data_IF_394326487952
#
_entry.id   IF_394326487952
#
_cell.length_a   1.000
_cell.length_b   1.000
_cell.length_c   1.000
_cell.angle_alpha   90.00
_cell.angle_beta   90.00
_cell.angle_gamma   90.00
#
_symmetry.space_group_name_H-M   'P 1'
#
loop_
_entity.id
_entity.type
_entity.pdbx_description
1 polymer ?
#
# COMPACT_ATOMS: atom_id res chain seq x y z
N UNK A 1 16.70 2.48 -26.08
CA UNK A 1 15.88 2.31 -24.99
C UNK A 1 14.64 3.20 -24.24
N UNK A 2 15.76 4.37 -24.26
CA UNK A 2 14.98 6.01 -23.64
C UNK A 2 13.89 6.22 -24.82
N UNK A 3 13.96 6.37 -25.76
CA UNK A 3 13.32 6.62 -27.29
C UNK A 3 11.94 5.41 -26.84
N UNK A 4 12.03 4.23 -26.15
CA UNK A 4 10.90 3.36 -26.51
C UNK A 4 10.20 3.48 -24.85
N UNK A 5 10.85 4.11 -23.75
CA UNK A 5 10.09 4.87 -22.66
C UNK A 5 9.07 6.10 -22.96
N UNK A 6 9.76 6.78 -23.89
CA UNK A 6 9.12 8.16 -24.52
C UNK A 6 7.97 7.84 -24.92
N UNK A 7 7.93 7.13 -25.50
CA UNK A 7 6.63 5.90 -26.75
C UNK A 7 5.75 5.71 -25.28
N UNK A 8 6.04 4.81 -24.96
CA UNK A 8 5.36 4.40 -23.54
C UNK A 8 4.39 5.35 -22.80
N UNK A 9 5.20 6.76 -22.48
CA UNK A 9 4.32 7.80 -22.06
C UNK A 9 3.52 8.17 -23.16
N UNK A 10 3.61 8.57 -24.68
CA UNK A 10 2.66 8.67 -25.28
C UNK A 10 1.34 8.11 -25.26
N UNK A 11 1.69 6.90 -25.45
CA UNK A 11 0.66 5.83 -25.70
C UNK A 11 -0.28 5.83 -24.13
N UNK A 12 0.48 5.96 -23.22
CA UNK A 12 -0.58 6.26 -21.95
C UNK A 12 -1.42 7.33 -21.84
N UNK A 13 -0.74 8.43 -22.94
CA UNK A 13 -1.44 9.77 -22.77
C UNK A 13 -2.80 9.59 -23.65
N UNK A 14 -2.39 8.78 -25.11
CA UNK A 14 -3.47 8.44 -26.14
C UNK A 14 -4.31 7.84 -25.47
N UNK A 15 -4.05 6.43 -24.63
CA UNK A 15 -5.28 5.63 -23.64
C UNK A 15 -6.16 6.62 -23.16
N UNK A 16 -5.53 7.61 -22.12
CA UNK A 16 -6.30 8.44 -20.98
C UNK A 16 -7.16 9.57 -22.27
N UNK A 17 -6.96 9.68 -23.55
CA UNK A 17 -7.84 10.75 -24.03
C UNK A 17 -8.77 10.06 -24.37
N UNK A 18 -8.77 8.43 -25.15
CA UNK A 18 -9.39 7.12 -25.67
C UNK A 18 -10.26 6.93 -24.51
N UNK A 19 -9.69 7.35 -23.11
CA UNK A 19 -10.91 6.83 -22.14
C UNK A 19 -10.37 5.50 -21.67
N UNK A 20 -9.69 4.57 -22.29
CA UNK A 20 -8.72 3.56 -21.60
C UNK A 20 -8.48 3.71 -20.85
N UNK A 21 -8.76 2.15 -19.58
CA UNK A 21 -8.97 2.26 -18.40
C UNK A 21 -7.67 1.41 -17.79
N UNK A 22 -7.21 0.80 -18.43
CA UNK A 22 -6.08 -0.07 -18.21
C UNK A 22 -5.18 -0.95 -19.18
N UNK A 23 -3.82 -0.62 -18.96
CA UNK A 23 -3.06 -0.83 -20.09
C UNK A 23 -1.70 -2.35 -19.69
N UNK A 24 -1.26 -2.59 -20.35
CA UNK A 24 0.02 -3.63 -19.69
C UNK A 24 1.19 -3.64 -20.71
N UNK A 25 1.99 -3.89 -20.28
CA UNK A 25 3.33 -3.93 -21.35
C UNK A 25 4.28 -4.43 -20.71
N UNK A 26 5.03 -5.07 -21.50
CA UNK A 26 6.37 -5.84 -21.61
C UNK A 26 7.05 -5.10 -21.87
N UNK A 27 7.59 -4.80 -20.35
CA UNK A 27 9.09 -4.17 -20.23
C UNK A 27 10.73 -5.15 -20.35
N UNK A 28 10.22 -6.00 -19.58
CA UNK A 28 11.48 -7.10 -19.53
C UNK A 28 10.74 -8.45 -19.66
N UNK A 29 11.45 -9.60 -20.07
CA UNK A 29 11.61 -10.82 -20.36
C UNK A 29 12.37 -11.35 -19.13
N UNK A 30 12.03 -12.69 -18.56
CA UNK A 30 12.41 -13.62 -18.10
C UNK A 30 13.97 -14.17 -19.21
N UNK A 31 13.34 -14.25 -20.44
CA UNK A 31 14.59 -14.66 -21.80
C UNK A 31 15.13 -13.34 -22.19
N UNK A 32 14.91 -12.15 -21.45
CA UNK A 32 15.79 -11.40 -21.58
C UNK A 32 17.19 -11.02 -20.61
N UNK A 33 17.53 -12.41 -19.31
CA UNK A 33 18.66 -12.70 -18.67
C UNK A 33 19.62 -13.26 -19.25
N UNK A 34 19.47 -14.13 -20.76
CA UNK A 34 20.16 -13.84 -21.76
C UNK A 34 21.23 -13.17 -22.51
N UNK A 35 20.90 -11.74 -21.98
CA UNK A 35 21.41 -10.48 -22.73
C UNK A 35 22.92 -10.53 -21.93
N UNK A 36 23.50 -9.62 -22.21
CA UNK A 36 25.30 -9.11 -21.40
C UNK A 36 24.33 -8.22 -20.22
N UNK A 37 25.60 -8.86 -19.03
CA UNK A 37 25.27 -8.15 -17.70
C UNK A 37 24.77 -6.30 -17.81
N UNK A 38 26.10 -5.69 -18.62
CA UNK A 38 25.55 -4.17 -19.33
C UNK A 38 24.67 -4.52 -19.84
N UNK A 39 23.50 -4.64 -20.82
CA UNK A 39 22.79 -4.74 -21.85
C UNK A 39 21.32 -4.83 -20.32
N UNK A 40 21.58 -5.73 -19.24
CA UNK A 40 20.66 -5.69 -18.26
C UNK A 40 20.77 -3.96 -17.54
N UNK A 41 21.87 -3.69 -16.77
CA UNK A 41 22.33 -2.53 -16.35
C UNK A 41 21.79 -1.43 -16.80
N UNK A 42 21.67 -1.42 -17.97
CA UNK A 42 21.05 -0.16 -18.99
C UNK A 42 19.84 -0.33 -18.74
N UNK A 43 19.00 -1.35 -18.99
CA UNK A 43 17.68 -1.82 -19.09
C UNK A 43 17.01 -1.13 -17.61
N UNK A 44 17.83 -1.73 -16.49
CA UNK A 44 17.34 -1.03 -15.04
C UNK A 44 17.39 -0.11 -14.99
N UNK A 45 18.70 0.56 -15.22
CA UNK A 45 18.83 2.27 -15.04
C UNK A 45 17.68 2.99 -15.96
N UNK A 46 17.01 2.86 -17.03
CA UNK A 46 15.97 3.04 -17.58
C UNK A 46 15.04 2.73 -17.56
N UNK A 47 14.31 1.88 -16.96
CA UNK A 47 13.02 2.10 -15.92
C UNK A 47 13.22 2.67 -14.90
N UNK A 48 14.33 2.92 -14.08
CA UNK A 48 14.22 3.83 -12.82
C UNK A 48 14.08 5.11 -13.03
N UNK A 49 14.84 5.11 -14.41
CA UNK A 49 14.46 6.69 -14.89
C UNK A 49 13.39 7.14 -15.36
N UNK A 50 12.54 6.19 -16.10
CA UNK A 50 11.17 6.19 -16.30
C UNK A 50 10.38 6.71 -15.17
N UNK A 51 9.96 5.67 -14.24
CA UNK A 51 9.31 5.51 -13.24
C UNK A 51 9.44 7.11 -12.36
N UNK A 52 11.04 7.43 -12.51
CA UNK A 52 11.19 8.35 -11.40
C UNK A 52 10.66 10.37 -12.48
N UNK A 53 10.95 9.72 -13.74
CA UNK A 53 10.80 11.47 -14.79
C UNK A 53 9.71 11.27 -15.21
N UNK A 54 9.01 9.97 -15.44
CA UNK A 54 7.08 10.67 -15.91
C UNK A 54 6.94 10.42 -14.80
N UNK A 55 6.16 11.31 -15.31
CA UNK A 55 5.18 12.40 -14.55
C UNK A 55 3.74 11.62 -14.49
N UNK A 56 3.93 10.39 -14.32
CA UNK A 56 2.77 9.62 -14.37
C UNK A 56 1.73 9.40 -13.12
N UNK A 57 2.80 9.85 -11.39
CA UNK A 57 1.58 10.55 -10.86
C UNK A 57 0.75 11.71 -11.09
N UNK A 58 1.01 12.64 -11.61
CA UNK A 58 0.37 13.55 -11.79
C UNK A 58 -0.53 13.25 -12.84
N UNK A 59 -0.91 12.69 -14.09
CA UNK A 59 -1.11 11.85 -15.08
C UNK A 59 -2.41 10.76 -14.41
N UNK A 60 -2.34 11.16 -13.29
CA UNK A 60 -3.63 10.00 -12.18
C UNK A 60 -3.36 8.58 -12.67
N UNK A 61 -1.86 8.21 -13.07
CA UNK A 61 -1.93 6.58 -13.65
C UNK A 61 -1.58 5.84 -12.16
N UNK A 62 -2.27 4.78 -11.84
CA UNK A 62 -2.27 3.86 -11.13
C UNK A 62 -1.13 2.80 -11.13
N UNK A 63 0.48 2.53 -11.18
CA UNK A 63 1.11 1.50 -11.38
C UNK A 63 1.11 0.15 -10.21
N UNK A 64 1.06 -0.85 -11.60
CA UNK A 64 0.90 -1.85 -10.62
C UNK A 64 2.70 -2.70 -11.30
N UNK A 65 3.04 -3.91 -10.56
CA UNK A 65 4.32 -4.65 -11.34
C UNK A 65 3.76 -6.01 -11.30
N UNK A 66 4.15 -6.51 -12.00
CA UNK A 66 3.52 -8.53 -12.04
C UNK A 66 4.85 -9.56 -12.73
N UNK A 67 5.19 -9.97 -12.38
CA UNK A 67 6.31 -10.65 -12.51
C UNK A 67 6.77 -11.41 -11.45
N UNK A 68 8.52 -12.19 -11.78
CA UNK A 68 8.89 -12.77 -10.66
C UNK A 68 10.49 -12.04 -10.28
N UNK A 69 9.92 -11.27 -9.26
CA UNK A 69 10.56 -9.90 -8.49
C UNK A 69 11.86 -10.85 -7.73
N UNK A 70 12.00 -12.13 -7.46
CA UNK A 70 13.13 -12.84 -6.50
C UNK A 70 14.29 -12.78 -7.50
N UNK A 71 14.40 -12.40 -8.71
CA UNK A 71 15.52 -12.18 -9.87
C UNK A 71 16.16 -10.27 -10.18
N UNK A 72 14.93 -9.72 -9.59
CA UNK A 72 15.30 -8.41 -9.73
C UNK A 72 15.94 -7.94 -8.57
N UNK A 73 17.24 -6.74 -9.00
CA UNK A 73 18.24 -6.20 -8.19
C UNK A 73 17.14 -5.62 -6.66
N UNK A 74 17.89 -5.35 -5.63
CA UNK A 74 17.32 -4.87 -4.52
C UNK A 74 16.65 -3.29 -4.46
N UNK A 75 17.61 -2.28 -4.59
CA UNK A 75 18.33 -1.25 -5.12
C UNK A 75 16.62 -1.01 -6.32
N UNK A 76 16.57 -1.65 -7.46
CA UNK A 76 15.37 -1.88 -8.15
C UNK A 76 13.87 -2.05 -7.85
N UNK A 77 14.04 -3.33 -7.21
CA UNK A 77 12.99 -3.59 -6.11
C UNK A 77 12.50 -2.24 -5.16
N UNK A 78 12.77 -1.55 -4.86
CA UNK A 78 12.73 -0.30 -3.76
C UNK A 78 11.72 0.80 -5.03
N UNK A 79 12.16 1.31 -6.42
CA UNK A 79 12.09 1.84 -7.16
C UNK A 79 10.51 1.56 -7.21
N UNK A 80 10.63 0.60 -7.96
CA UNK A 80 9.30 -0.55 -8.13
C UNK A 80 8.31 -0.28 -7.11
N UNK A 81 8.77 -0.76 -6.17
CA UNK A 81 7.75 -0.68 -4.49
C UNK A 81 7.06 0.59 -4.49
N UNK A 82 8.17 1.73 -4.32
CA UNK A 82 8.01 3.12 -4.55
C UNK A 82 6.91 3.19 -5.49
N UNK A 83 7.09 3.24 -6.51
CA UNK A 83 6.12 3.75 -7.61
C UNK A 83 5.03 3.46 -7.78
N UNK A 84 5.01 2.05 -6.89
CA UNK A 84 3.22 1.17 -7.05
C UNK A 84 2.80 2.00 -5.68
N UNK A 85 3.49 2.68 -4.86
CA UNK A 85 2.86 2.98 -3.53
C UNK A 85 2.65 4.65 -3.73
N UNK A 86 3.35 5.18 -4.34
CA UNK A 86 2.83 6.45 -4.27
C UNK A 86 1.56 6.72 -5.58
N UNK A 87 1.35 5.67 -6.33
CA UNK A 87 0.24 5.94 -7.34
C UNK A 87 -1.11 5.46 -6.88
N UNK A 88 -0.83 4.18 -6.06
CA UNK A 88 -2.16 3.26 -5.63
C UNK A 88 -3.30 3.75 -5.62
N UNK A 89 -3.08 5.63 -5.12
CA UNK A 89 -5.03 5.77 -5.36
C UNK A 89 -4.79 6.23 -5.99
N UNK A 90 -4.70 6.29 -6.98
CA UNK A 90 -4.96 7.05 -8.19
C UNK A 90 -5.80 6.44 -9.12
N UNK A 91 -7.08 6.83 -9.82
CA UNK A 91 -7.88 6.04 -10.82
C UNK A 91 -8.00 6.73 -12.18
N UNK A 92 -7.05 7.27 -12.61
CA UNK A 92 -7.72 7.75 -14.28
C UNK A 92 -7.20 6.66 -14.85
N UNK A 93 -6.24 5.87 -15.32
CA UNK A 93 -5.92 4.65 -15.43
C UNK A 93 -5.04 3.81 -14.86
N UNK A 94 -5.01 2.61 -15.12
CA UNK A 94 -3.83 1.46 -14.62
C UNK A 94 -3.22 1.32 -15.20
N UNK A 95 -1.94 1.35 -14.67
CA UNK A 95 -0.74 0.56 -15.78
C UNK A 95 -0.04 -0.47 -15.49
N UNK A 96 -0.55 -1.38 -15.87
CA UNK A 96 0.46 -2.76 -15.31
C UNK A 96 1.92 -3.14 -16.22
N UNK A 97 2.92 -3.22 -15.46
CA UNK A 97 4.08 -3.67 -15.88
C UNK A 97 5.12 -4.74 -15.97
N UNK A 98 4.69 -5.43 -16.61
CA UNK A 98 5.73 -7.07 -16.91
C UNK A 98 6.94 -6.84 -16.57
N UNK A 99 7.46 -7.32 -15.64
CA UNK A 99 8.90 -7.35 -15.50
C UNK A 99 9.41 -8.42 -14.82
N UNK A 100 10.35 -9.15 -15.76
CA UNK A 100 11.21 -10.45 -15.02
C UNK A 100 9.87 -11.32 -15.28
N UNK A 101 9.00 -11.45 -16.40
CA UNK A 101 7.92 -11.87 -16.87
C UNK A 101 7.95 -12.71 -17.61
N UNK A 102 7.43 -14.37 -17.70
CA UNK A 102 7.04 -14.92 -18.90
C UNK A 102 5.62 -16.03 -18.50
N UNK A 103 4.55 -15.96 -19.50
CA UNK A 103 3.74 -17.03 -19.09
C UNK A 103 3.69 -18.26 -18.82
N UNK A 104 4.84 -18.86 -19.09
CA UNK A 104 4.93 -20.23 -18.41
C UNK A 104 5.12 -20.25 -16.97
N UNK A 105 6.61 -19.08 -16.66
CA UNK A 105 6.75 -19.01 -15.05
C UNK A 105 5.39 -18.39 -14.51
N UNK A 106 4.64 -17.67 -14.99
CA UNK A 106 3.34 -16.96 -14.32
C UNK A 106 2.53 -18.41 -13.63
N UNK A 107 2.10 -19.91 -14.65
CA UNK A 107 1.64 -20.73 -14.61
C UNK A 107 1.87 -21.64 -13.91
N UNK A 108 3.68 -21.82 -13.79
CA UNK A 108 4.17 -22.65 -12.42
C UNK A 108 4.37 -21.92 -12.00
N UNK A 109 4.23 -20.91 -11.31
CA UNK A 109 4.04 -20.39 -10.12
C UNK A 109 3.12 -20.36 -9.20
N UNK A 110 1.51 -20.23 -10.15
CA UNK A 110 0.27 -20.27 -9.74
C UNK A 110 0.22 -21.56 -9.24
N UNK A 111 0.35 -23.20 -10.14
CA UNK A 111 0.71 -24.10 -9.71
C UNK A 111 1.31 -24.29 -8.76
N UNK A 112 2.52 -24.09 -8.46
CA UNK A 112 3.39 -24.52 -7.07
C UNK A 112 2.42 -23.58 -5.97
N UNK A 113 1.88 -22.52 -6.41
CA UNK A 113 0.88 -21.83 -5.39
C UNK A 113 -0.15 -23.06 -4.87
N UNK A 114 -0.69 -23.54 -5.95
CA UNK A 114 -2.20 -24.07 -5.74
C UNK A 114 -1.81 -25.62 -5.14
N UNK A 115 -0.68 -26.32 -5.81
CA UNK A 115 -0.32 -27.43 -5.02
C UNK A 115 0.31 -27.42 -3.22
N UNK A 116 1.20 -26.47 -2.97
CA UNK A 116 1.24 -26.28 -1.69
C UNK A 116 -0.18 -26.03 -0.67
N UNK A 117 -0.70 -24.91 -1.34
CA UNK A 117 -2.44 -25.13 -0.64
C UNK A 117 -2.80 -26.67 -0.90
N UNK A 118 -2.78 -27.23 -1.36
CA UNK A 118 -3.39 -28.67 -1.15
C UNK A 118 -2.58 -29.11 0.38
N UNK A 119 -1.34 -29.20 0.20
CA UNK A 119 -0.22 -29.84 1.09
C UNK A 119 -0.57 -29.49 2.23
N UNK A 120 -0.83 -28.24 2.64
CA UNK A 120 -1.25 -27.78 3.49
C UNK A 120 -2.12 -27.58 4.68
N UNK A 121 -3.32 -28.23 3.47
CA UNK A 121 -4.52 -28.51 3.48
C UNK A 121 -5.45 -26.74 3.69
N UNK A 122 -5.21 -26.34 3.04
CA UNK A 122 -5.82 -25.02 2.50
C UNK A 122 -6.89 -25.26 1.59
N UNK A 123 -6.79 -26.25 0.55
CA UNK A 123 -7.06 -26.22 -0.80
C UNK A 123 -7.34 -27.88 -0.52
N UNK A 124 -8.61 -28.26 -1.16
CA UNK A 124 -8.81 -29.60 -1.88
C UNK A 124 -8.72 -29.83 -3.26
N UNK A 125 -8.10 -31.16 -4.34
CA UNK A 125 -8.74 -31.57 -4.99
C UNK A 125 -10.05 -31.04 -5.72
N UNK A 126 -10.90 -31.15 -5.06
CA UNK A 126 -12.20 -30.92 -5.10
C UNK A 126 -12.55 -29.28 -5.35
N UNK A 127 -11.74 -28.36 -4.94
CA UNK A 127 -11.66 -27.56 -5.33
C UNK A 127 -11.19 -26.80 -6.33
N UNK A 128 -10.50 -27.36 -7.37
CA UNK A 128 -9.59 -27.27 -8.28
C UNK A 128 -10.10 -26.49 -9.73
N UNK A 129 -10.09 -25.44 -10.24
CA UNK A 129 -11.11 -24.41 -11.01
C UNK A 129 -10.21 -23.55 -11.42
N UNK A 130 -10.87 -23.19 -13.05
CA UNK A 130 -9.92 -21.73 -13.45
C UNK A 130 -9.66 -20.73 -12.96
N UNK A 131 -11.07 -20.37 -11.94
CA UNK A 131 -11.09 -19.35 -10.81
C UNK A 131 -10.16 -19.25 -10.16
N UNK A 132 -9.85 -20.48 -9.44
CA UNK A 132 -8.46 -20.81 -8.62
C UNK A 132 -7.21 -20.53 -8.89
N UNK A 133 -6.85 -21.20 -10.74
CA UNK A 133 -5.27 -20.82 -11.19
C UNK A 133 -5.50 -19.06 -11.23
N UNK A 134 -6.79 -18.46 -12.22
CA UNK A 134 -6.97 -17.24 -12.32
C UNK A 134 -6.23 -15.98 -11.23
N UNK A 135 -7.04 -17.02 -9.95
CA UNK A 135 -6.86 -15.74 -8.55
C UNK A 135 -5.16 -15.98 -8.42
N UNK A 136 -4.96 -16.79 -8.34
CA UNK A 136 -3.57 -17.14 -8.11
C UNK A 136 -2.12 -16.45 -9.23
N UNK A 137 -2.39 -16.35 -10.17
CA UNK A 137 -2.01 -15.60 -11.59
C UNK A 137 -0.96 -14.46 -10.59
N UNK A 138 -0.15 -13.59 -11.15
CA UNK A 138 0.53 -12.54 -11.16
C UNK A 138 -0.22 -11.44 -11.59
N UNK A 139 -1.28 -11.41 -12.35
CA UNK A 139 -1.78 -10.57 -13.28
C UNK A 139 -3.11 -10.59 -12.14
N UNK A 140 -3.53 -11.15 -11.91
CA UNK A 140 -4.35 -10.41 -10.47
C UNK A 140 -4.55 -9.27 -9.73
N UNK A 141 -5.21 -8.23 -9.56
CA UNK A 141 -7.01 -8.61 -9.81
C UNK A 141 -7.18 -8.18 -11.19
N UNK A 142 -6.24 -7.47 -12.23
CA UNK A 142 -6.09 -7.52 -13.48
C UNK A 142 -7.47 -8.33 -14.21
N UNK A 143 -7.80 -7.71 -15.25
CA UNK A 143 -8.86 -8.14 -16.05
C UNK A 143 -7.79 -8.83 -17.36
N UNK A 144 -8.31 -9.92 -18.17
CA UNK A 144 -8.12 -9.67 -19.54
C UNK A 144 -8.12 -8.84 -20.30
N UNK A 145 -6.74 -8.68 -21.26
CA UNK A 145 -6.60 -7.31 -22.06
C UNK A 145 -8.03 -8.14 -23.26
N UNK A 146 -8.69 -6.77 -23.48
CA UNK A 146 -9.12 -7.03 -24.89
C UNK A 146 -8.41 -6.90 -26.27
N UNK A 147 -7.42 -6.61 -26.69
CA UNK A 147 -6.55 -5.87 -27.11
C UNK A 147 -4.74 -6.26 -26.81
N UNK A 148 -4.57 -6.85 -27.28
CA UNK A 148 -3.01 -7.33 -27.42
C UNK A 148 -2.31 -6.32 -28.85
N UNK A 149 -1.51 -5.64 -29.02
CA UNK A 149 -0.86 -4.97 -30.07
C UNK A 149 0.62 -5.77 -29.84
N UNK A 150 1.14 -6.14 -30.87
CA UNK A 150 2.52 -6.30 -30.71
C UNK A 150 2.78 -5.51 -32.02
N UNK A 151 4.06 -4.74 -31.74
CA UNK A 151 4.77 -4.53 -33.11
C UNK A 151 6.21 -4.64 -33.40
N UNK A 152 6.95 -4.43 -34.20
CA UNK A 152 8.05 -4.66 -34.79
C UNK A 152 8.17 -6.42 -35.75
N UNK A 153 6.90 -6.45 -36.69
CA UNK A 153 6.88 -7.13 -37.08
C UNK A 153 6.31 -9.06 -36.98
N UNK A 154 6.72 -8.93 -35.60
CA UNK A 154 7.25 -10.58 -34.92
C UNK A 154 5.49 -10.92 -34.28
N UNK A 155 5.36 -12.52 -35.76
CA UNK A 155 4.03 -12.44 -35.22
C UNK A 155 3.69 -14.29 -34.61
N UNK A 156 4.48 -13.78 -33.10
CA UNK A 156 4.28 -14.69 -32.03
C UNK A 156 3.73 -13.90 -30.96
N UNK A 157 3.29 -14.46 -29.64
CA UNK A 157 3.44 -14.35 -28.38
C UNK A 157 4.73 -13.37 -27.45
N UNK A 158 5.73 -14.54 -27.77
CA UNK A 158 6.72 -14.59 -26.79
C UNK A 158 6.48 -14.78 -25.72
N UNK A 159 5.66 -15.75 -25.26
CA UNK A 159 5.52 -15.75 -24.04
C UNK A 159 5.23 -14.92 -23.16
N UNK A 160 3.60 -14.08 -23.35
CA UNK A 160 2.73 -12.72 -22.84
C UNK A 160 2.17 -13.23 -22.58
N UNK A 161 1.36 -13.22 -21.64
CA UNK A 161 0.08 -13.08 -21.00
C UNK A 161 -0.48 -14.47 -22.08
N UNK A 162 -0.61 -15.11 -21.79
CA UNK A 162 -0.36 -16.75 -22.45
C UNK A 162 -2.40 -17.17 -22.32
N UNK A 163 -2.41 -16.92 -20.83
CA UNK A 163 -3.60 -17.16 -20.40
C UNK A 163 -4.64 -16.52 -20.27
N UNK A 164 -4.20 -15.02 -20.40
CA UNK A 164 -5.02 -13.85 -20.06
C UNK A 164 -5.59 -13.70 -21.93
N UNK A 165 -4.62 -13.49 -23.02
CA UNK A 165 -4.62 -13.81 -24.15
C UNK A 165 -5.50 -14.31 -24.71
N UNK A 166 -6.10 -16.20 -23.97
CA UNK A 166 -6.85 -16.43 -24.73
C UNK A 166 -7.98 -16.41 -25.78
N UNK A 167 -8.57 -15.24 -25.42
CA UNK A 167 -9.89 -14.69 -25.84
C UNK A 167 -9.48 -13.12 -26.25
N UNK A 168 -8.62 -12.66 -26.31
CA UNK A 168 -7.90 -11.49 -26.73
C UNK A 168 -7.86 -11.13 -28.31
N UNK A 169 -8.08 -9.87 -29.07
CA UNK A 169 -7.69 -9.47 -30.26
C UNK A 169 -6.56 -9.48 -30.18
N UNK A 170 -5.78 -10.04 -31.30
CA UNK A 170 -3.96 -9.90 -31.09
C UNK A 170 -3.80 -9.33 -32.44
N UNK A 171 -3.44 -7.92 -32.67
CA UNK A 171 -2.97 -7.44 -33.56
C UNK A 171 -1.30 -6.93 -33.56
N UNK A 172 -0.78 -7.65 -34.90
CA UNK A 172 0.57 -7.45 -34.97
C UNK A 172 0.43 -6.47 -35.86
N UNK A 173 1.60 -5.86 -36.16
CA UNK A 173 2.27 -4.22 -36.80
C UNK A 173 3.77 -4.57 -37.08
N UNK A 174 4.13 -4.32 -38.25
CA UNK A 174 5.44 -4.01 -38.86
C UNK A 174 6.18 -2.85 -38.39
N UNK A 175 5.43 -2.15 -37.67
CA UNK A 175 5.56 -0.93 -37.08
C UNK A 175 6.85 -0.83 -35.97
N UNK A 176 8.00 -0.53 -36.02
CA UNK A 176 8.79 -0.25 -34.67
C UNK A 176 8.56 0.26 -33.72
N UNK A 177 8.19 -0.04 -32.33
CA UNK A 177 8.07 0.32 -30.92
C UNK A 177 8.38 1.75 -31.05
N UNK A 178 9.48 2.35 -31.35
CA UNK A 178 9.80 3.51 -31.21
C UNK A 178 9.24 4.60 -32.33
N UNK A 179 8.83 3.67 -33.29
CA UNK A 179 8.23 4.85 -34.49
C UNK A 179 6.60 4.68 -34.54
N UNK A 180 5.83 4.28 -33.30
CA UNK A 180 5.01 3.40 -33.52
C UNK A 180 4.09 4.99 -33.28
N UNK A 181 2.74 5.48 -33.79
CA UNK A 181 1.96 6.78 -33.85
C UNK A 181 0.92 6.41 -33.47
N UNK A 182 0.42 7.65 -33.46
CA UNK A 182 -1.08 7.52 -32.73
C UNK A 182 -1.90 7.05 -33.83
N UNK A 183 -1.57 7.25 -35.22
CA UNK A 183 -2.57 6.45 -35.73
C UNK A 183 -2.45 4.85 -36.43
N UNK A 184 -0.99 4.77 -36.04
CA UNK A 184 -1.35 2.77 -36.05
C UNK A 184 -2.10 2.05 -34.37
N UNK A 185 -2.18 2.98 -33.35
CA UNK A 185 -2.60 3.05 -32.63
C UNK A 185 -4.10 3.00 -32.76
N UNK A 186 -4.76 4.01 -32.94
CA UNK A 186 -5.81 4.17 -33.76
C UNK A 186 -6.33 3.03 -34.84
N UNK A 187 -5.46 2.78 -35.81
CA UNK A 187 -5.76 1.26 -36.64
C UNK A 187 -5.93 0.40 -35.83
N UNK A 188 -5.35 -0.37 -34.67
CA UNK A 188 -5.10 -1.12 -34.02
C UNK A 188 -6.83 -1.65 -33.20
N UNK A 189 -6.95 0.17 -32.73
CA UNK A 189 -8.23 -0.68 -32.25
C UNK A 189 -9.64 -0.42 -32.96
N UNK A 190 -9.08 0.28 -34.64
CA UNK A 190 -10.17 0.20 -35.48
C UNK A 190 -11.00 -1.43 -36.00
N UNK A 191 -9.62 -2.19 -35.97
CA UNK A 191 -9.28 -3.53 -36.22
C UNK A 191 -9.75 -4.61 -35.25
N UNK A 192 -9.68 -4.08 -33.57
CA UNK A 192 -10.33 -4.47 -32.42
C UNK A 192 -11.89 -4.30 -32.72
N UNK A 193 -12.32 -3.53 -32.81
CA UNK A 193 -13.84 -2.67 -33.06
C UNK A 193 -14.54 -3.57 -34.33
N UNK A 194 -14.14 -3.66 -35.17
CA UNK A 194 -14.22 -4.33 -36.40
C UNK A 194 -14.59 -6.26 -36.50
N UNK A 195 -13.36 -6.59 -34.81
CA UNK A 195 -13.56 -8.13 -34.98
C UNK A 195 -14.54 -8.13 -33.67
N UNK A 196 -14.46 -7.76 -32.41
CA UNK A 196 -14.59 -8.10 -31.18
C UNK A 196 -16.23 -8.66 -31.39
N UNK A 197 -17.16 -8.87 -32.21
CA UNK A 197 -18.84 -9.27 -32.13
C UNK A 197 -17.93 -11.08 -32.33
N UNK A 198 -17.05 -11.76 -33.49
CA UNK A 198 -16.57 -13.34 -33.34
C UNK A 198 -16.14 -13.62 -32.21
N UNK A 199 -15.53 -12.82 -30.79
CA UNK A 199 -14.40 -13.34 -29.64
C UNK A 199 -15.95 -12.93 -28.45
N UNK A 200 -16.32 -12.47 -28.47
CA UNK A 200 -17.33 -12.14 -27.35
C UNK A 200 -18.21 -13.68 -26.68
N UNK A 201 -18.66 -14.65 -28.18
CA UNK A 201 -19.35 -15.39 -28.20
C UNK A 201 -18.27 -16.56 -26.34
N UNK A 202 -17.11 -16.44 -26.57
CA UNK A 202 -16.35 -17.65 -25.90
C UNK A 202 -16.42 -17.34 -24.20
N UNK A 203 -16.56 -16.47 -23.40
CA UNK A 203 -16.03 -16.31 -22.16
C UNK A 203 -16.56 -17.56 -21.60
N UNK A 204 -16.09 -18.33 -20.89
CA UNK A 204 -16.37 -19.35 -19.70
C UNK A 204 -17.05 -19.26 -19.22
N UNK A 205 -18.10 -19.95 -18.55
CA UNK A 205 -19.13 -19.62 -17.34
C UNK A 205 -17.92 -20.14 -16.15
N UNK A 206 -18.27 -19.13 -14.74
CA UNK A 206 -17.39 -18.42 -13.96
C UNK A 206 -17.54 -19.43 -13.08
N UNK A 207 -17.44 -20.53 -12.11
CA UNK A 207 -18.25 -21.14 -11.33
C UNK A 207 -17.70 -20.27 -9.84
N UNK A 208 -18.80 -20.66 -8.21
CA UNK A 208 -18.67 -19.19 -7.39
C UNK A 208 -16.94 -20.47 -6.74
N UNK A 209 -16.59 -20.03 -5.91
CA UNK A 209 -15.61 -20.67 -5.42
C UNK A 209 -16.11 -21.13 -4.07
N UNK A 210 -15.96 -22.52 -3.05
CA UNK A 210 -15.81 -22.47 -2.32
C UNK A 210 -15.49 -21.64 -0.99
N UNK A 211 -15.93 -21.72 -0.03
CA UNK A 211 -15.32 -20.91 0.97
C UNK A 211 -13.86 -21.02 1.45
N UNK A 212 -13.86 -22.50 1.42
CA UNK A 212 -12.34 -22.36 1.56
C UNK A 212 -11.08 -22.09 0.87
N UNK A 213 -11.95 -22.46 -0.75
CA UNK A 213 -11.27 -21.88 -1.70
C UNK A 213 -10.91 -20.34 -1.92
N UNK A 214 -11.99 -19.81 -1.54
CA UNK A 214 -12.03 -18.19 -0.89
C UNK A 214 -10.86 -17.60 -0.02
N UNK A 215 -10.96 -18.45 1.06
CA UNK A 215 -9.71 -18.24 2.37
C UNK A 215 -8.41 -18.80 1.90
N UNK A 216 -8.25 -19.33 0.64
CA UNK A 216 -7.09 -20.01 0.53
C UNK A 216 -6.27 -18.91 -0.49
N UNK A 217 -7.15 -18.50 -1.33
CA UNK A 217 -6.78 -17.35 -2.35
C UNK A 217 -6.91 -15.98 -1.64
N UNK A 218 -7.64 -15.42 -0.48
CA UNK A 218 -7.44 -14.27 0.02
C UNK A 218 -5.91 -14.51 0.73
N UNK A 219 -5.30 -15.46 1.57
CA UNK A 219 -4.37 -16.05 1.79
C UNK A 219 -3.33 -15.42 0.80
N UNK A 220 -3.21 -15.85 -0.45
CA UNK A 220 -2.02 -15.82 -1.50
C UNK A 220 -2.19 -14.67 -1.90
N UNK A 221 -3.43 -13.72 -1.97
CA UNK A 221 -2.77 -11.92 -2.77
C UNK A 221 -2.40 -11.46 -1.30
N UNK A 222 -2.60 -11.98 0.48
CA UNK A 222 -2.33 -11.24 1.39
C UNK A 222 -0.54 -11.61 1.42
N UNK A 223 0.43 -13.08 0.81
CA UNK A 223 1.79 -12.98 0.90
C UNK A 223 2.34 -11.76 -0.37
N UNK A 224 0.97 -11.30 -1.16
CA UNK A 224 2.15 -10.72 -2.45
C UNK A 224 1.90 -9.13 -1.84
N UNK A 225 1.25 -8.53 -1.07
CA UNK A 225 0.93 -7.26 -0.61
C UNK A 225 1.98 -7.27 0.70
N UNK A 226 1.88 -8.25 1.67
CA UNK A 226 3.11 -8.27 2.63
C UNK A 226 4.63 -7.77 2.31
N UNK A 227 4.55 -8.71 1.15
CA UNK A 227 6.18 -8.17 0.26
C UNK A 227 6.25 -6.40 0.26
N UNK A 228 5.10 -6.21 0.00
CA UNK A 228 5.18 -4.15 -0.47
C UNK A 228 5.03 -3.47 0.81
N UNK A 229 4.99 -4.16 1.91
CA UNK A 229 4.45 -3.23 3.09
C UNK A 229 6.09 -3.45 3.82
N UNK A 230 6.91 -4.22 3.21
CA UNK A 230 8.04 -4.37 4.30
C UNK A 230 8.92 -3.48 3.85
N UNK A 231 8.76 -2.71 2.68
CA UNK A 231 9.80 -1.60 2.54
C UNK A 231 9.12 -0.47 3.52
N UNK A 232 7.88 0.13 3.85
CA UNK A 232 7.29 0.96 4.65
C UNK A 232 7.53 0.48 5.95
N UNK A 233 7.95 -0.73 6.32
CA UNK A 233 8.28 -1.18 7.59
C UNK A 233 9.59 -0.86 8.09
N UNK A 234 10.25 -1.18 7.09
CA UNK A 234 12.13 -0.96 7.32
C UNK A 234 12.30 0.09 7.57
N UNK A 235 11.63 1.19 6.79
CA UNK A 235 12.11 2.36 6.83
C UNK A 235 11.01 3.26 8.23
N UNK A 236 10.05 2.48 9.12
CA UNK A 236 9.66 3.31 10.04
C UNK A 236 10.54 2.52 11.63
N UNK A 237 11.33 1.11 11.07
CA UNK A 237 12.56 0.91 12.02
C UNK A 237 13.54 1.58 11.97
N UNK A 238 14.22 1.88 11.15
CA UNK A 238 15.13 2.75 10.64
C UNK A 238 14.86 4.59 11.39
N UNK A 239 13.76 4.96 11.24
CA UNK A 239 13.36 6.25 11.38
C UNK A 239 12.72 5.76 13.20
N UNK A 240 12.64 4.85 13.91
CA UNK A 240 12.74 4.69 15.15
C UNK A 240 14.11 4.17 15.75
N UNK A 241 15.03 4.16 15.54
CA UNK A 241 16.24 3.79 15.47
C UNK A 241 17.36 5.02 15.51
N UNK A 242 16.61 6.06 14.52
CA UNK A 242 17.44 7.45 14.85
C UNK A 242 16.61 8.15 15.99
N UNK A 243 15.45 7.77 16.46
CA UNK A 243 14.64 8.65 17.10
C UNK A 243 15.42 7.92 18.70
N UNK A 244 15.67 6.73 18.92
CA UNK A 244 16.49 6.09 19.65
C UNK A 244 17.74 7.02 19.93
N UNK A 245 18.50 6.83 19.09
CA UNK A 245 20.08 7.80 18.97
C UNK A 245 20.06 8.86 19.31
N UNK A 246 18.95 9.77 19.52
CA UNK A 246 18.70 11.25 19.93
C UNK A 246 18.00 11.37 21.15
N UNK A 247 18.23 10.06 21.62
CA UNK A 247 17.15 10.71 23.20
C UNK A 247 15.69 10.56 23.00
N UNK A 248 14.96 10.16 22.03
CA UNK A 248 13.90 10.46 21.74
C UNK A 248 13.17 9.56 22.76
N UNK A 249 11.96 9.77 23.73
CA UNK A 249 11.40 8.98 24.38
C UNK A 249 10.14 8.22 23.89
N UNK A 250 9.24 9.36 23.81
CA UNK A 250 8.12 8.49 22.97
C UNK A 250 8.38 9.26 21.41
N UNK A 251 7.16 8.19 21.04
CA UNK A 251 7.19 8.39 19.44
C UNK A 251 5.65 7.87 18.79
N UNK A 252 5.12 8.23 18.59
CA UNK A 252 3.55 8.09 18.52
C UNK A 252 4.03 7.77 16.55
N UNK A 253 3.04 6.99 15.68
CA UNK A 253 3.44 6.37 14.83
C UNK A 253 2.22 6.67 14.01
N UNK A 254 1.37 7.37 12.69
CA UNK A 254 0.41 6.77 12.62
C UNK A 254 0.35 5.47 11.28
N UNK A 255 0.61 4.46 12.10
CA UNK A 255 0.76 3.10 11.48
C UNK A 255 -0.60 2.86 10.35
N UNK A 256 -1.68 2.76 10.59
CA UNK A 256 -2.84 2.13 9.68
C UNK A 256 -3.78 3.85 9.81
N UNK A 257 -4.60 3.56 9.06
CA UNK A 257 -6.20 5.08 9.15
C UNK A 257 -6.70 3.68 9.13
N UNK A 258 -8.14 4.08 9.64
CA UNK A 258 -9.21 3.65 9.91
C UNK A 258 -9.62 2.56 8.13
N UNK A 259 -9.42 3.72 7.34
CA UNK A 259 -9.69 3.07 6.38
C UNK A 259 -9.08 1.62 5.86
N UNK A 260 -8.08 1.36 6.10
CA UNK A 260 -7.18 -0.01 6.55
C UNK A 260 -8.23 -0.76 7.14
N UNK A 261 -8.92 -0.67 8.27
CA UNK A 261 -10.23 -1.73 8.91
C UNK A 261 -11.27 -2.32 7.97
N UNK A 262 -10.99 -1.24 6.70
CA UNK A 262 -12.23 -2.36 5.95
C UNK A 262 -11.78 -3.49 5.04
N UNK A 263 -10.39 -3.63 5.13
CA UNK A 263 -9.90 -4.88 5.06
C UNK A 263 -10.60 -6.34 5.69
N UNK A 264 -9.58 -7.33 5.34
CA UNK A 264 -10.40 -8.42 5.78
C UNK A 264 -9.41 -8.96 7.14
N UNK A 265 -10.24 -9.51 8.40
CA UNK A 265 -9.26 -9.82 9.47
C UNK A 265 -7.87 -10.16 9.48
N UNK A 266 -7.77 -11.55 8.25
CA UNK A 266 -6.76 -11.98 8.49
C UNK A 266 -5.43 -11.33 7.41
N UNK A 267 -6.15 -10.23 7.10
CA UNK A 267 -5.18 -9.00 6.36
C UNK A 267 -4.89 -8.40 7.32
N UNK A 268 -5.42 -7.96 8.22
CA UNK A 268 -4.90 -6.82 9.35
C UNK A 268 -3.94 -8.06 10.37
N UNK A 269 -4.35 -9.29 10.52
CA UNK A 269 -3.21 -10.30 11.25
C UNK A 269 -2.26 -9.97 10.84
N UNK A 270 -2.19 -10.58 9.19
CA UNK A 270 -0.85 -10.86 8.71
C UNK A 270 -0.19 -9.15 8.53
N UNK A 271 -0.31 -7.69 8.86
CA UNK A 271 -0.07 -6.60 8.62
C UNK A 271 0.77 -6.54 9.94
N UNK A 272 -0.04 -6.87 10.88
CA UNK A 272 0.18 -6.81 12.67
C UNK A 272 1.07 -7.64 13.11
N UNK A 273 1.22 -8.97 12.36
CA UNK A 273 2.62 -10.13 12.42
C UNK A 273 4.07 -10.15 11.74
N UNK A 274 3.42 -9.04 10.78
CA UNK A 274 4.73 -8.34 10.10
C UNK A 274 5.13 -7.14 10.69
N UNK A 275 4.70 -6.27 11.21
CA UNK A 275 4.89 -5.49 12.73
C UNK A 275 5.77 -5.86 13.42
N UNK A 276 4.98 -7.15 14.15
CA UNK A 276 5.52 -7.39 15.38
C UNK A 276 6.90 -8.22 15.05
N UNK A 277 7.00 -9.10 13.89
CA UNK A 277 8.48 -9.52 13.39
C UNK A 277 9.53 -8.35 13.21
N UNK A 278 9.09 -7.42 12.45
CA UNK A 278 10.03 -6.42 12.02
C UNK A 278 10.04 -5.13 13.85
N UNK A 279 9.13 -5.30 14.27
CA UNK A 279 9.48 -4.57 15.35
C UNK A 279 9.90 -5.89 17.09
N UNK A 280 10.13 -6.95 17.10
CA UNK A 280 10.53 -7.87 18.04
C UNK A 280 11.99 -7.01 18.12
N UNK A 281 12.77 -7.21 17.34
CA UNK A 281 14.18 -6.47 17.96
C UNK A 281 14.19 -5.34 18.60
N UNK A 282 13.10 -4.19 18.26
CA UNK A 282 12.95 -2.88 19.09
C UNK A 282 12.20 -3.22 20.55
N UNK A 283 11.76 -4.42 20.36
CA UNK A 283 10.22 -4.45 21.58
C UNK A 283 11.05 -5.66 22.72
N UNK A 284 12.66 -6.55 22.15
CA UNK A 284 12.92 -7.38 22.83
C UNK A 284 13.87 -6.20 24.40
N UNK A 285 13.46 -4.81 24.47
CA UNK A 285 13.83 -3.93 25.45
C UNK A 285 12.62 -3.03 26.14
N UNK A 286 11.25 -3.59 25.47
CA UNK A 286 10.34 -3.35 26.30
C UNK A 286 9.05 -4.37 25.78
N UNK A 287 8.35 -4.67 26.91
CA UNK A 287 6.89 -4.99 26.97
C UNK A 287 5.84 -4.29 26.28
N UNK A 288 4.91 -5.12 25.14
CA UNK A 288 3.60 -4.71 25.21
C UNK A 288 3.25 -3.46 24.42
N UNK A 289 2.97 -3.60 23.32
CA UNK A 289 2.22 -3.00 22.21
C UNK A 289 0.58 -3.44 22.10
N UNK A 290 -0.21 -2.39 22.75
CA UNK A 290 -1.63 -2.37 22.17
C UNK A 290 -2.04 -1.48 21.49
N UNK A 291 -3.31 -2.37 20.42
CA UNK A 291 -3.85 -1.41 19.61
C UNK A 291 -5.24 -1.00 19.73
N UNK A 292 -5.50 -0.17 19.13
CA UNK A 292 -7.21 0.83 19.06
C UNK A 292 -7.15 1.73 17.91
N UNK A 293 -7.83 1.59 17.36
CA UNK A 293 -8.39 2.76 16.43
C UNK A 293 -9.75 2.99 16.23
N UNK A 294 -9.90 4.33 16.60
CA UNK A 294 -11.31 4.88 17.55
C UNK A 294 -11.33 6.46 17.14
N UNK A 295 -11.94 7.04 16.90
CA UNK A 295 -12.42 8.29 17.02
C UNK A 295 -12.15 8.61 18.58
N UNK A 296 -10.78 9.00 18.81
CA UNK A 296 -10.61 9.40 20.09
C UNK A 296 -11.61 10.28 21.10
N UNK A 297 -11.70 11.49 20.38
CA UNK A 297 -12.83 12.56 20.85
C UNK A 297 -13.98 11.70 21.18
N UNK A 298 -14.67 11.81 20.26
CA UNK A 298 -15.88 10.76 20.78
C UNK A 298 -16.45 9.82 21.54
N UNK A 299 -15.34 8.76 21.52
CA UNK A 299 -15.35 7.71 22.89
C UNK A 299 -14.86 7.94 24.06
N UNK A 300 -14.05 9.20 24.34
CA UNK A 300 -13.91 10.22 25.72
C UNK A 300 -15.02 10.62 25.97
N UNK A 301 -15.90 11.60 25.01
CA UNK A 301 -17.33 11.82 25.13
C UNK A 301 -18.54 10.81 25.63
N UNK A 302 -18.54 9.80 24.91
CA UNK A 302 -19.25 8.66 25.11
C UNK A 302 -19.15 7.91 26.35
N UNK A 303 -17.49 7.97 26.89
CA UNK A 303 -17.29 7.76 28.29
C UNK A 303 -18.02 8.62 29.72
N UNK A 304 -17.77 9.86 29.42
CA UNK A 304 -17.49 10.88 30.19
C UNK A 304 -19.53 11.26 30.24
N UNK A 305 -20.18 10.83 29.12
CA UNK A 305 -21.64 10.67 28.89
C UNK A 305 -22.67 9.60 29.59
N UNK A 306 -21.99 8.45 29.68
CA UNK A 306 -21.95 7.34 30.68
C UNK A 306 -22.08 7.16 31.93
N UNK A 307 -20.57 7.88 31.89
CA UNK A 307 -20.06 8.53 33.45
C UNK A 307 -21.28 9.39 34.40
N UNK A 308 -21.71 10.54 33.83
CA UNK A 308 -23.06 11.15 33.77
C UNK A 308 -24.15 10.47 34.33
N UNK A 309 -24.50 10.09 33.01
CA UNK A 309 -25.91 8.94 33.66
C UNK A 309 -26.13 7.92 34.45
N UNK A 310 -25.13 7.78 34.66
CA UNK A 310 -24.59 6.77 35.66
C UNK A 310 -24.45 7.15 36.92
N UNK A 311 -24.33 8.14 37.43
CA UNK A 311 -24.34 9.01 38.50
C UNK A 311 -22.56 8.69 39.18
N UNK A 312 -21.65 8.51 38.16
CA UNK A 312 -20.15 8.37 38.70
C UNK A 312 -19.45 9.41 37.88
N UNK A 313 -20.12 10.23 37.26
CA UNK A 313 -19.38 11.99 37.12
C UNK A 313 -20.33 12.83 37.52
N UNK A 314 -20.34 13.82 37.84
CA UNK A 314 -21.22 15.26 38.00
C UNK A 314 -20.83 15.94 36.80
N UNK A 315 -21.82 16.53 36.70
CA UNK A 315 -22.06 18.07 35.66
C UNK A 315 -20.51 18.92 35.81
N UNK A 316 -20.27 19.27 37.34
CA UNK A 316 -19.84 20.42 37.45
C UNK A 316 -18.14 19.67 37.71
N UNK A 317 -18.02 18.52 37.50
CA UNK A 317 -16.88 17.70 36.87
C UNK A 317 -16.22 18.38 35.99
N UNK A 318 -17.20 18.22 34.96
CA UNK A 318 -16.56 18.13 33.31
C UNK A 318 -15.55 19.04 33.40
N UNK A 319 -14.60 18.75 33.13
CA UNK A 319 -13.29 19.44 32.60
C UNK A 319 -11.92 19.23 31.68
N UNK A 320 -11.12 20.07 31.10
CA UNK A 320 -10.33 19.43 30.01
C UNK A 320 -9.89 18.30 30.84
N UNK A 321 -9.25 18.34 32.07
CA UNK A 321 -8.66 17.78 32.84
C UNK A 321 -9.07 16.15 32.51
N UNK A 322 -10.31 15.84 32.86
CA UNK A 322 -11.35 14.84 32.96
C UNK A 322 -11.30 14.55 31.02
N UNK A 323 -11.59 15.30 30.11
CA UNK A 323 -11.60 14.88 28.60
C UNK A 323 -9.78 13.97 28.22
N UNK A 324 -9.01 14.61 28.83
CA UNK A 324 -7.48 14.19 28.80
C UNK A 324 -7.25 12.82 29.29
N UNK A 325 -8.03 12.83 30.70
CA UNK A 325 -7.33 11.32 30.94
C UNK A 325 -8.22 10.35 30.80
N UNK A 326 -9.65 10.49 30.13
CA UNK A 326 -10.39 9.66 29.51
C UNK A 326 -9.94 9.77 27.53
N UNK A 327 -8.66 10.03 26.95
CA UNK A 327 -8.14 10.07 26.19
C UNK A 327 -7.20 8.65 25.95
N UNK A 328 -7.50 8.04 24.83
CA UNK A 328 -6.54 6.33 24.35
C UNK A 328 -5.28 6.81 24.74
N UNK A 329 -4.72 7.67 24.28
CA UNK A 329 -3.03 8.38 24.49
C UNK A 329 -2.57 8.42 25.59
N UNK A 330 -3.72 8.84 26.41
CA UNK A 330 -3.00 8.78 28.11
C UNK A 330 -2.49 7.52 28.54
N UNK A 331 -1.42 7.63 29.60
CA UNK A 331 -0.96 8.86 29.84
C UNK A 331 0.54 9.39 29.46
N UNK A 332 0.39 9.21 28.37
CA UNK A 332 1.61 9.85 27.25
C UNK A 332 1.50 11.52 26.95
N UNK A 333 2.76 11.79 27.16
CA UNK A 333 2.23 13.17 27.30
C UNK A 333 1.88 13.83 25.54
N UNK A 334 0.97 14.65 25.34
CA UNK A 334 0.82 15.68 24.16
C UNK A 334 2.31 15.42 23.24
N UNK A 335 2.82 15.49 22.00
CA UNK A 335 3.78 15.68 20.70
C UNK A 335 4.28 16.32 21.11
N UNK A 336 5.45 17.10 20.80
CA UNK A 336 6.22 18.28 20.82
C UNK A 336 6.09 18.63 19.40
N UNK A 337 6.53 17.69 18.65
CA UNK A 337 6.30 17.36 16.77
C UNK A 337 5.84 16.25 16.20
N UNK A 338 5.05 16.57 15.55
CA UNK A 338 3.89 16.01 14.36
C UNK A 338 4.63 16.17 12.80
N UNK A 339 5.21 15.14 12.31
CA UNK A 339 5.75 14.93 11.36
C UNK A 339 4.97 14.43 10.09
N UNK A 340 4.31 15.16 9.50
CA UNK A 340 3.43 14.69 7.86
C UNK A 340 4.18 14.48 6.62
N UNK A 341 4.00 13.52 6.18
CA UNK A 341 5.21 13.42 4.75
C UNK A 341 4.16 13.39 3.68
N UNK A 342 4.84 12.98 2.52
CA UNK A 342 3.87 13.05 1.16
C UNK A 342 2.70 13.59 0.49
N UNK A 343 3.33 15.29 1.27
CA UNK A 343 2.57 16.66 0.78
C UNK A 343 1.23 16.89 1.12
N UNK A 344 0.72 16.07 1.71
CA UNK A 344 -0.52 16.59 2.73
C UNK A 344 -0.66 17.19 3.93
N UNK A 345 -1.24 18.53 3.72
CA UNK A 345 -1.27 19.73 4.45
C UNK A 345 -2.28 19.61 5.97
N UNK A 346 -3.18 18.10 5.75
CA UNK A 346 -3.77 17.77 6.51
C UNK A 346 -3.84 16.83 7.64
N UNK A 347 -4.00 17.06 8.63
CA UNK A 347 -3.57 15.69 9.95
C UNK A 347 -4.66 14.63 9.49
N UNK A 348 -5.43 14.85 8.95
CA UNK A 348 -6.54 13.20 8.80
C UNK A 348 -6.98 12.83 9.82
N UNK A 349 -7.74 13.70 11.28
CA UNK A 349 -8.47 12.94 12.44
C UNK A 349 -7.30 12.26 13.41
N UNK A 350 -5.96 12.19 12.50
CA UNK A 350 -4.48 12.12 13.49
C UNK A 350 -4.62 12.76 14.94
N UNK A 351 -4.67 12.52 16.12
CA UNK A 351 -4.41 13.11 16.97
C UNK A 351 -4.98 14.66 17.18
N UNK A 352 -5.58 14.97 16.97
CA UNK A 352 -6.61 16.47 16.73
C UNK A 352 -6.29 17.07 18.01
N UNK A 353 -6.60 16.40 19.22
CA UNK A 353 -6.65 17.11 20.64
C UNK A 353 -4.68 17.18 20.83
N UNK A 354 -4.04 16.36 20.90
CA UNK A 354 -2.71 15.90 21.45
C UNK A 354 -2.22 17.09 20.56
N UNK A 355 -1.87 17.32 19.34
CA UNK A 355 -1.73 17.88 18.62
C UNK A 355 -1.77 19.72 18.50
N UNK A 356 -2.86 19.94 19.23
CA UNK A 356 -3.40 21.05 19.31
C UNK A 356 -2.19 22.39 19.65
N UNK A 357 -1.16 21.80 20.37
CA UNK A 357 -0.08 23.38 20.51
C UNK A 357 1.52 22.01 20.18
N UNK A 358 1.25 21.19 19.10
CA UNK A 358 2.58 20.81 18.94
C UNK A 358 2.86 21.37 17.69
N UNK A 359 4.42 21.52 17.10
CA UNK A 359 4.90 21.65 16.33
C UNK A 359 4.72 20.58 15.04
N UNK A 360 3.82 21.14 13.61
CA UNK A 360 3.37 20.75 12.95
C UNK A 360 4.67 20.41 11.50
N UNK A 361 5.06 19.99 11.45
CA UNK A 361 5.98 19.58 9.87
C UNK A 361 5.77 18.92 8.76
N UNK A 362 5.66 20.09 8.08
CA UNK A 362 4.60 19.28 6.64
C UNK A 362 5.93 18.88 5.38
N UNK A 363 6.27 17.98 5.22
CA UNK A 363 7.16 17.41 3.70
C UNK A 363 6.37 16.87 2.85
N UNK A 364 6.77 17.33 1.66
CA UNK A 364 6.52 16.68 0.02
C UNK A 364 7.59 15.50 0.40
N UNK A 365 8.32 14.90 1.06
CA UNK A 365 9.05 13.72 1.25
C UNK A 365 8.31 12.61 1.33
N UNK A 366 8.34 11.52 0.46
CA UNK A 366 7.07 10.71 0.92
C UNK A 366 7.67 9.77 1.37
N UNK A 367 6.94 8.56 2.20
CA UNK A 367 7.81 7.74 2.87
C UNK A 367 7.28 6.38 1.71
N UNK A 368 8.48 5.76 2.00
CA UNK A 368 9.36 5.72 2.77
C UNK A 368 10.53 6.52 2.32
N UNK A 369 10.46 7.08 1.01
CA UNK A 369 12.45 7.96 0.70
C UNK A 369 12.75 9.33 1.97
N UNK A 370 11.72 8.97 3.41
CA UNK A 370 12.24 10.19 4.41
C UNK A 370 13.32 9.46 5.30
N UNK A 371 14.72 10.39 4.72
CA UNK A 371 16.13 10.14 5.20
C UNK A 371 16.41 10.66 6.95
N UNK A 372 17.53 10.46 6.83
CA UNK A 372 17.85 10.96 8.64
C UNK A 372 17.90 12.81 8.62
N UNK A 373 18.53 12.61 7.18
CA UNK A 373 18.59 14.54 7.05
C UNK A 373 17.35 15.00 6.77
N UNK A 374 16.19 14.47 6.33
CA UNK A 374 15.09 14.76 6.39
C UNK A 374 14.18 14.84 8.33
N UNK A 375 14.31 14.01 8.47
CA UNK A 375 14.15 14.16 10.16
C UNK A 375 15.18 15.16 10.81
N UNK A 376 16.75 15.41 10.88
CA UNK A 376 17.29 16.27 11.21
C UNK A 376 16.63 17.49 10.78
N UNK A 377 16.51 17.95 9.70
CA UNK A 377 15.39 19.09 9.07
C UNK A 377 14.09 19.58 9.66
N UNK A 378 13.23 18.35 9.93
CA UNK A 378 11.80 18.98 10.93
C UNK A 378 12.24 19.01 12.22
N UNK A 379 13.60 18.03 12.98
CA UNK A 379 13.96 18.82 14.28
C UNK A 379 14.45 20.23 14.38
N UNK A 380 15.48 20.17 13.46
CA UNK A 380 16.01 21.61 13.63
C UNK A 380 14.61 22.65 13.30
N UNK A 381 13.98 22.52 12.60
CA UNK A 381 12.58 23.56 12.11
C UNK A 381 11.48 23.69 13.48
N UNK A 382 11.77 22.62 14.14
CA UNK A 382 11.02 22.47 15.34
C UNK A 382 11.99 23.12 16.55
N UNK A 383 13.12 22.63 16.42
CA UNK A 383 13.93 23.79 17.59
C UNK A 383 13.98 25.43 17.47
N UNK A 384 13.71 25.69 15.70
CA UNK A 384 14.03 26.76 15.66
C UNK A 384 12.21 27.81 16.04
N UNK A 385 11.28 27.01 15.95
CA UNK A 385 10.12 27.37 16.45
C UNK A 385 9.27 27.36 17.53
N UNK A 386 9.99 26.35 18.63
CA UNK A 386 9.49 26.05 19.70
C UNK A 386 9.55 27.11 20.62
N UNK A 387 10.30 28.16 20.56
CA UNK A 387 9.78 29.57 21.42
C UNK A 387 8.78 30.51 21.18
N UNK A 388 8.15 29.76 20.42
CA UNK A 388 6.88 30.88 19.68
C UNK A 388 5.67 29.61 20.12
N UNK A 389 5.88 28.66 20.46
CA UNK A 389 5.14 27.98 20.78
C UNK A 389 4.93 27.49 22.32
N UNK A 390 3.96 28.55 22.67
CA UNK A 390 3.55 28.48 24.31
C UNK A 390 3.40 27.36 24.63
N UNK A 391 4.55 27.12 25.69
CA UNK A 391 3.50 25.64 26.51
C UNK A 391 2.42 25.89 26.93
N UNK A 392 1.40 25.23 26.38
CA UNK A 392 0.13 25.34 27.20
C UNK A 392 0.25 24.29 28.47
N UNK A 393 0.09 24.88 29.46
CA UNK A 393 0.03 24.34 30.49
C UNK A 393 -1.48 24.19 30.98
N UNK A 394 -2.36 23.58 30.75
CA UNK A 394 -4.18 23.23 31.07
C UNK A 394 -3.68 23.42 32.35
N UNK A 395 -4.60 24.52 33.01
CA UNK A 395 -5.57 24.83 34.17
C UNK A 395 -5.62 23.60 34.39
N UNK A 396 -4.85 23.12 36.14
CA UNK A 396 -5.36 21.86 36.28
C UNK A 396 -6.02 22.36 37.29
N UNK A 397 -7.58 21.17 36.98
CA UNK A 397 -8.31 21.66 38.30
C UNK A 397 -8.51 20.45 39.35
N UNK A 398 -7.82 20.42 39.89
CA UNK A 398 -8.11 19.15 41.32
C UNK A 398 -9.12 18.41 41.08
N UNK A 399 -9.28 17.40 40.61
CA UNK A 399 -10.02 16.26 40.01
C UNK A 399 -11.51 16.28 41.48
N UNK A 400 -12.58 15.96 41.47
CA UNK A 400 -13.10 15.19 43.13
C UNK A 400 -12.56 14.00 43.30
N UNK A 401 -12.63 13.88 44.49
CA UNK A 401 -12.68 11.81 44.93
C UNK A 401 -13.51 10.81 43.77
N UNK A 402 -15.25 12.01 43.59
CA UNK A 402 -15.67 11.11 42.58
C UNK A 402 -14.99 10.72 41.23
N UNK A 403 -14.52 12.23 40.34
CA UNK A 403 -13.93 12.35 39.27
C UNK A 403 -12.49 11.11 38.93
N UNK A 404 -11.75 11.39 40.09
CA UNK A 404 -10.69 10.40 40.18
C UNK A 404 -11.41 8.55 40.02
N UNK A 405 -12.25 8.79 41.23
CA UNK A 405 -12.46 7.02 40.98
C UNK A 405 -13.25 7.09 39.43
N UNK A 406 -13.47 7.84 38.93
CA UNK A 406 -14.22 7.23 37.65
C UNK A 406 -13.56 7.01 36.16
N UNK A 407 -12.38 8.04 36.54
CA UNK A 407 -10.88 8.04 35.94
C UNK A 407 -10.30 6.74 35.67
N UNK A 408 -10.17 6.52 37.42
CA UNK A 408 -9.22 5.30 37.29
C UNK A 408 -10.10 4.08 36.84
N UNK A 409 -11.16 4.08 37.02
CA UNK A 409 -12.14 2.79 36.66
C UNK A 409 -12.27 2.83 34.91
N UNK A 410 -11.94 4.06 34.56
CA UNK A 410 -11.86 4.01 32.63
C UNK A 410 -10.47 3.38 32.41
N UNK A 411 -9.74 3.79 32.96
CA UNK A 411 -8.19 3.43 32.41
C UNK A 411 -8.28 2.02 32.94
N UNK A 412 -8.42 1.68 34.12
CA UNK A 412 -8.45 0.28 34.78
C UNK A 412 -9.41 -0.55 33.55
N UNK A 413 -10.46 -0.04 33.24
CA UNK A 413 -11.11 -0.71 32.05
C UNK A 413 -10.42 -1.27 30.83
N UNK A 414 -9.64 -0.02 30.39
CA UNK A 414 -8.75 0.18 29.14
C UNK A 414 -7.43 -1.34 29.13
N UNK A 415 -7.07 -1.05 30.82
CA UNK A 415 -5.94 -1.99 30.78
C UNK A 415 -6.72 -3.83 30.42
N UNK A 416 -7.82 -3.75 31.45
CA UNK A 416 -8.67 -4.98 31.15
C UNK A 416 -8.61 -5.27 29.87
N UNK A 417 -9.46 -4.82 28.84
CA UNK A 417 -9.25 -4.79 27.84
C UNK A 417 -8.51 -5.13 26.93
N UNK A 418 -7.27 -4.50 27.07
CA UNK A 418 -6.03 -5.10 26.55
C UNK A 418 -5.31 -6.20 27.22
N UNK A 419 -5.23 -6.45 28.35
CA UNK A 419 -5.14 -7.92 29.01
C UNK A 419 -6.28 -9.65 28.40
N UNK A 420 -7.59 -8.81 27.86
CA UNK A 420 -8.52 -10.16 27.67
C UNK A 420 -8.19 -10.88 26.53
N UNK A 421 -7.77 -10.03 25.30
CA UNK A 421 -7.27 -10.75 23.90
C UNK A 421 -5.67 -10.83 23.75
N UNK A 422 -4.94 -11.24 24.56
CA UNK A 422 -3.71 -12.36 24.60
C UNK A 422 -3.73 -13.76 24.67
#
# INVERSE_FOLDING_TARGET
LTLSFEKLFETIQWCLHLGIKKVTVYAFSLDNIKRTQEEIDILFEEIKTFLERARLNELGVCITFFGNIRSVPNDLVKVLEKSVLITKQNNKISLNIAFSYTGHDELTNAFNQISNGIKNNDLEESDLSVEILDNCMYTYPSSSPDLLIRASGETRLSDFMLWQCAYSYIYFTSVLWPEFTAWDFMIAIFMYQRNVKAFTRYKLPTKRLSSRAEQFVEKVHQNRLNSLFKIMFDKLAETLQWCLHLGIKEVTVYAFSLDNFKRTQEEIDALFDLAREKFKRLLEEKDKLNEHGHDELTNAFNQISNGIKNNDLEESDLSVEILDNCMYTYPSPPPDLLIRTSGETRLSDFMLWQCAYSYIYFTSVLWPEFTAWDFMIAIFMYQRNVRAIIPFKLPTKKLSSKAEKFVENVQQNRLNSLYTIA
#
